data_IF_177188153984
#
_entry.id   IF_177188153984
#
_cell.length_a   1.000
_cell.length_b   1.000
_cell.length_c   1.000
_cell.angle_alpha   90.00
_cell.angle_beta   90.00
_cell.angle_gamma   90.00
#
_symmetry.space_group_name_H-M   'P 1'
#
loop_
_entity.id
_entity.type
_entity.pdbx_description
1 polymer ?
#
# COMPACT_ATOMS: atom_id res chain seq x y z
N UNK A 1 14.14 35.40 4.73
CA UNK A 1 13.35 34.69 5.56
C UNK A 1 12.83 33.49 4.83
N UNK A 2 13.62 32.63 5.27
CA UNK A 2 12.73 31.07 4.86
C UNK A 2 11.13 30.76 5.04
N UNK A 3 10.36 30.00 4.16
CA UNK A 3 9.65 30.12 4.90
C UNK A 3 8.83 27.93 4.94
N UNK A 4 8.57 27.67 6.00
CA UNK A 4 8.33 26.52 5.95
C UNK A 4 7.53 25.74 5.66
N UNK A 5 6.21 26.86 4.93
CA UNK A 5 5.09 26.19 4.33
C UNK A 5 4.76 27.51 3.19
N UNK A 6 5.05 26.45 1.86
CA UNK A 6 4.65 27.61 1.18
C UNK A 6 3.62 26.50 -0.09
N UNK A 7 3.32 27.47 -1.31
CA UNK A 7 2.41 26.45 -2.49
C UNK A 7 3.61 25.58 -3.34
N UNK A 8 2.96 24.03 -3.21
CA UNK A 8 4.19 23.17 -3.74
C UNK A 8 4.03 24.04 -5.47
N UNK A 9 5.38 23.62 -5.45
CA UNK A 9 6.23 24.10 -6.84
C UNK A 9 5.75 25.64 -7.23
N UNK A 10 5.45 26.72 -5.76
CA UNK A 10 5.01 27.83 -6.27
C UNK A 10 4.17 27.98 -6.77
N UNK A 11 3.12 26.82 -6.96
CA UNK A 11 1.80 27.30 -8.09
C UNK A 11 0.13 27.48 -6.70
N UNK A 12 0.38 28.38 -6.07
CA UNK A 12 -1.11 28.46 -5.45
C UNK A 12 -2.30 27.63 -5.82
N UNK A 13 -2.44 27.30 -6.89
CA UNK A 13 -3.68 26.43 -8.00
C UNK A 13 -3.78 25.40 -7.30
N UNK A 14 -2.19 24.61 -7.09
CA UNK A 14 -2.34 22.93 -7.61
C UNK A 14 -2.97 22.31 -6.32
N UNK A 15 -3.37 22.99 -5.10
CA UNK A 15 -3.85 22.65 -3.89
C UNK A 15 -3.08 21.88 -3.25
N UNK A 16 -2.05 21.96 -3.13
CA UNK A 16 -0.94 21.29 -1.92
C UNK A 16 -0.02 22.24 -1.62
N UNK A 17 0.75 21.37 -0.76
CA UNK A 17 1.79 22.44 0.22
C UNK A 17 3.21 21.80 0.22
N UNK A 18 4.25 22.80 0.03
CA UNK A 18 5.57 22.13 0.59
C UNK A 18 5.59 22.53 1.68
N UNK A 19 6.08 21.26 2.74
CA UNK A 19 6.28 21.59 4.52
C UNK A 19 7.35 20.69 4.40
N UNK A 20 7.65 20.73 5.66
CA UNK A 20 8.94 19.89 5.77
C UNK A 20 8.76 18.53 6.18
N UNK A 21 7.34 18.28 6.84
CA UNK A 21 6.98 17.09 6.36
C UNK A 21 6.81 16.17 5.14
N UNK A 22 6.07 17.14 4.14
CA UNK A 22 5.82 16.31 2.87
C UNK A 22 7.06 16.29 1.43
N UNK A 23 7.66 18.06 1.87
CA UNK A 23 8.51 18.09 0.87
C UNK A 23 10.53 17.84 1.25
N UNK A 24 10.66 17.59 2.38
CA UNK A 24 12.33 17.45 2.91
C UNK A 24 12.64 16.43 2.35
N UNK A 25 13.93 16.51 2.60
CA UNK A 25 15.09 15.46 1.79
C UNK A 25 14.72 14.31 2.92
N UNK A 26 14.66 13.85 4.17
CA UNK A 26 14.13 13.18 4.79
C UNK A 26 13.04 12.34 4.55
N UNK A 27 11.80 12.79 4.25
CA UNK A 27 10.49 12.79 3.72
C UNK A 27 10.72 12.00 2.32
N UNK A 28 11.62 12.74 0.95
CA UNK A 28 11.52 12.20 0.09
C UNK A 28 12.18 10.87 -0.08
N UNK A 29 13.53 10.58 1.21
CA UNK A 29 14.44 9.13 0.94
C UNK A 29 13.79 8.23 1.35
N UNK A 30 12.71 8.63 2.66
CA UNK A 30 11.88 7.84 3.09
C UNK A 30 10.90 7.36 2.17
N UNK A 31 9.97 7.78 1.22
CA UNK A 31 9.04 7.79 0.07
C UNK A 31 9.92 7.18 -0.73
N UNK A 32 10.68 7.17 -1.11
CA UNK A 32 11.16 7.06 -1.88
C UNK A 32 12.17 5.28 -1.86
N UNK A 33 12.62 4.99 -1.13
CA UNK A 33 12.66 3.27 -0.45
C UNK A 33 11.26 2.41 0.07
N UNK A 34 10.04 3.25 -0.15
CA UNK A 34 8.74 2.42 -0.04
C UNK A 34 8.86 1.37 -1.05
N UNK A 35 8.43 0.00 -1.28
CA UNK A 35 8.44 -0.68 -2.33
C UNK A 35 7.50 -0.07 -3.44
N UNK A 36 6.57 0.66 -2.87
CA UNK A 36 5.28 1.61 -3.97
C UNK A 36 6.52 2.75 -4.83
N UNK A 37 7.29 3.14 -4.68
CA UNK A 37 8.10 4.37 -5.17
C UNK A 37 9.31 3.66 -5.53
N UNK A 38 9.97 2.57 -5.13
CA UNK A 38 11.43 2.19 -5.27
C UNK A 38 11.71 1.93 -6.92
N UNK A 39 12.99 2.17 -6.91
CA UNK A 39 13.11 2.30 -8.72
C UNK A 39 14.08 0.78 -8.62
N UNK A 40 13.58 0.34 -9.58
CA UNK A 40 14.55 -1.60 -10.10
C UNK A 40 13.42 -2.47 -9.35
N UNK A 41 12.17 -1.98 -8.85
CA UNK A 41 11.23 -3.68 -8.16
C UNK A 41 10.51 -3.68 -9.70
N UNK A 42 10.20 -4.59 -9.73
CA UNK A 42 8.89 -4.99 -10.54
C UNK A 42 7.95 -5.05 -9.77
N UNK A 43 6.22 -5.13 -10.71
CA UNK A 43 5.14 -4.75 -10.32
C UNK A 43 4.94 -5.98 -8.77
N UNK A 44 5.34 -7.07 -9.45
CA UNK A 44 4.73 -8.26 -8.27
C UNK A 44 5.89 -8.18 -7.23
N UNK A 45 7.10 -7.94 -7.03
CA UNK A 45 8.01 -7.44 -5.58
C UNK A 45 7.50 -6.37 -5.09
N UNK A 46 6.62 -5.29 -5.87
CA UNK A 46 6.30 -4.25 -4.67
C UNK A 46 5.26 -4.65 -4.25
N UNK A 47 4.23 -5.58 -4.77
CA UNK A 47 2.63 -5.87 -4.38
C UNK A 47 3.54 -6.95 -3.09
N UNK A 48 4.40 -8.02 -3.49
CA UNK A 48 4.63 -8.97 -2.03
C UNK A 48 4.93 -8.17 -1.08
N UNK A 49 6.27 -7.22 -1.50
CA UNK A 49 6.74 -6.31 0.06
C UNK A 49 5.47 -5.53 1.08
N UNK A 50 4.89 -5.19 -0.11
CA UNK A 50 3.81 -4.32 0.50
C UNK A 50 2.74 -5.36 1.32
N UNK A 51 2.64 -6.32 0.85
CA UNK A 51 1.79 -7.42 1.01
C UNK A 51 2.06 -7.80 2.64
N UNK A 52 3.66 -8.08 2.35
CA UNK A 52 3.94 -8.59 3.25
C UNK A 52 3.66 -7.96 4.96
N UNK A 53 3.91 -6.48 4.75
CA UNK A 53 4.01 -5.46 5.81
C UNK A 53 2.53 -5.43 6.00
N UNK A 54 1.72 -5.59 5.23
CA UNK A 54 0.16 -5.93 5.86
C UNK A 54 -0.06 -6.54 6.64
N UNK A 55 -0.06 -8.14 5.64
CA UNK A 55 -0.23 -9.42 6.42
C UNK A 55 0.61 -9.02 8.18
N UNK A 56 1.47 -8.71 7.84
CA UNK A 56 1.99 -8.93 9.37
C UNK A 56 1.81 -8.41 10.27
N UNK A 57 1.00 -6.52 10.03
CA UNK A 57 0.57 -5.78 10.74
C UNK A 57 -0.76 -6.18 11.07
N UNK A 58 -1.42 -6.15 10.49
CA UNK A 58 -3.26 -6.16 10.40
C UNK A 58 -3.55 -6.99 11.76
N UNK A 59 -3.04 -7.84 11.92
CA UNK A 59 -3.33 -9.06 13.07
C UNK A 59 -3.38 -8.39 13.91
N UNK A 60 -2.70 -7.61 14.46
CA UNK A 60 -2.42 -6.89 15.80
C UNK A 60 -3.91 -6.61 15.90
N UNK A 61 -4.46 -5.32 15.56
CA UNK A 61 -5.51 -4.65 16.01
C UNK A 61 -6.70 -5.68 16.39
N UNK A 62 -6.89 -6.68 15.43
CA UNK A 62 -8.15 -7.82 15.43
C UNK A 62 -7.50 -8.95 16.64
N UNK A 63 -6.39 -8.54 16.82
CA UNK A 63 -6.01 -9.67 18.15
C UNK A 63 -6.21 -9.40 19.48
N UNK A 64 -5.74 -7.56 19.55
CA UNK A 64 -5.87 -7.26 20.87
C UNK A 64 -7.63 -6.60 20.93
N UNK A 65 -7.99 -5.80 19.71
CA UNK A 65 -9.36 -5.36 20.05
C UNK A 65 -10.56 -5.98 19.45
N UNK A 66 -10.40 -7.51 18.71
CA UNK A 66 -11.76 -8.37 18.65
C UNK A 66 -12.38 -8.47 19.71
N UNK A 67 -13.68 -9.20 19.16
CA UNK A 67 -14.65 -9.89 19.73
C UNK A 67 -14.05 -10.70 20.94
N UNK A 68 -13.12 -11.32 20.18
CA UNK A 68 -12.64 -13.00 21.39
C UNK A 68 -11.07 -12.73 21.29
N UNK A 69 -10.61 -11.18 21.46
CA UNK A 69 -9.63 -10.97 22.20
C UNK A 69 -9.05 -11.81 23.75
N UNK A 70 -10.46 -11.94 24.19
CA UNK A 70 -9.85 -12.79 25.87
C UNK A 70 -10.26 -13.77 25.83
N UNK A 71 -10.59 -14.67 24.66
CA UNK A 71 -10.87 -16.17 24.68
C UNK A 71 -9.50 -16.96 24.45
N UNK A 72 -8.91 -18.19 24.57
CA UNK A 72 -8.44 -18.54 24.16
C UNK A 72 -7.28 -18.80 22.63
N UNK A 73 -8.56 -18.77 21.87
CA UNK A 73 -8.55 -18.82 20.32
C UNK A 73 -8.81 -17.08 19.58
N UNK A 74 -7.92 -16.16 20.78
CA UNK A 74 -7.76 -15.05 20.24
C UNK A 74 -6.74 -14.65 19.00
N UNK A 75 -6.07 -15.32 18.94
CA UNK A 75 -4.86 -14.74 17.71
C UNK A 75 -5.69 -16.16 16.05
N UNK A 76 -5.83 -16.68 16.69
CA UNK A 76 -6.78 -17.44 15.62
C UNK A 76 -7.77 -16.58 15.04
N UNK A 77 -8.85 -15.99 15.56
CA UNK A 77 -9.48 -15.33 15.21
C UNK A 77 -9.15 -14.27 14.51
N UNK A 78 -8.29 -13.31 15.20
CA UNK A 78 -7.48 -12.31 14.76
C UNK A 78 -6.77 -12.43 13.51
N UNK A 79 -6.13 -14.06 13.47
CA UNK A 79 -5.68 -13.96 12.21
C UNK A 79 -6.65 -14.36 11.24
N UNK A 80 -7.67 -14.97 11.49
CA UNK A 80 -8.40 -15.32 10.08
C UNK A 80 -9.53 -13.78 9.95
N UNK A 81 -9.33 -12.89 10.97
CA UNK A 81 -9.87 -11.68 10.38
C UNK A 81 -8.75 -10.75 10.12
N UNK A 82 -8.39 -11.01 9.79
CA UNK A 82 -6.83 -10.32 8.80
C UNK A 82 -6.77 -10.87 7.62
N UNK A 83 -6.81 -12.22 7.13
CA UNK A 83 -7.47 -12.69 6.64
C UNK A 83 -8.27 -12.20 5.31
N UNK A 84 -9.06 -12.64 6.43
CA UNK A 84 -10.73 -12.08 5.45
C UNK A 84 -10.67 -10.19 5.20
N UNK A 85 -9.67 -9.49 5.60
CA UNK A 85 -9.54 -8.04 5.30
C UNK A 85 -8.83 -8.16 4.04
N UNK A 86 -7.79 -8.78 3.84
CA UNK A 86 -6.92 -9.39 3.12
C UNK A 86 -7.22 -9.41 2.04
N UNK A 87 -8.34 -10.40 1.93
CA UNK A 87 -9.52 -11.09 0.48
C UNK A 87 -10.49 -9.62 0.11
N UNK A 88 -10.52 -9.09 1.61
CA UNK A 88 -11.05 -7.79 0.81
C UNK A 88 -10.51 -6.56 0.03
N UNK A 89 -9.42 -6.30 0.46
CA UNK A 89 -8.24 -5.53 0.21
C UNK A 89 -7.86 -5.77 -1.62
N UNK A 90 -7.70 -7.52 -1.78
CA UNK A 90 -7.26 -7.44 -2.79
C UNK A 90 -8.26 -8.00 -4.03
N UNK A 91 -9.36 -8.39 -3.70
CA UNK A 91 -10.84 -7.72 -4.55
C UNK A 91 -10.61 -6.24 -4.98
N UNK A 92 -10.62 -5.18 -3.72
CA UNK A 92 -10.45 -4.37 -4.41
C UNK A 92 -9.28 -3.41 -4.93
N UNK A 93 -8.63 -4.15 -4.66
CA UNK A 93 -7.67 -3.75 -5.86
C UNK A 93 -7.58 -4.72 -7.28
N UNK A 94 -7.73 -5.64 -7.25
CA UNK A 94 -8.34 -6.08 -8.88
C UNK A 94 -9.11 -5.35 -9.37
N UNK A 95 -10.57 -4.89 -8.68
CA UNK A 95 -11.90 -3.97 -9.11
C UNK A 95 -11.00 -2.83 -9.63
N UNK A 96 -10.15 -2.02 -8.36
CA UNK A 96 -9.32 -0.85 -9.02
C UNK A 96 -8.51 -0.80 -10.18
N UNK A 97 -7.88 -2.09 -11.18
CA UNK A 97 -7.18 -1.89 -11.74
C UNK A 97 -8.08 -2.37 -13.08
N UNK A 98 -9.25 -2.95 -13.15
CA UNK A 98 -9.71 -3.42 -14.18
C UNK A 98 -10.78 -2.42 -14.29
N UNK A 99 -10.71 -0.98 -13.30
CA UNK A 99 -11.67 0.25 -13.76
C UNK A 99 -10.98 1.13 -14.33
N UNK A 100 -9.42 0.92 -13.91
CA UNK A 100 -8.52 1.91 -14.08
C UNK A 100 -7.70 2.05 -15.27
N UNK A 101 -7.55 0.41 -15.75
CA UNK A 101 -6.61 0.34 -16.73
C UNK A 101 -7.03 -0.99 -17.51
N UNK A 102 -8.23 -0.50 -18.23
CA UNK A 102 -9.20 -1.01 -19.28
C UNK A 102 -8.08 -1.63 -20.74
N UNK A 103 -7.39 -0.94 -21.25
CA UNK A 103 -7.22 -0.88 -22.61
C UNK A 103 -5.23 -1.61 -22.05
N UNK A 104 -5.14 -2.68 -21.07
CA UNK A 104 -3.77 -3.20 -21.05
C UNK A 104 -2.96 -2.43 -21.00
N UNK A 105 -2.65 -1.18 -21.35
CA UNK A 105 -1.78 -0.45 -21.01
C UNK A 105 0.07 -0.87 -21.50
N UNK A 106 0.44 0.24 -22.32
CA UNK A 106 1.50 -0.46 -23.45
C UNK A 106 2.48 -0.44 -22.10
N UNK A 107 2.53 0.41 -21.44
CA UNK A 107 3.81 -0.01 -20.34
C UNK A 107 3.58 -1.27 -19.39
N UNK A 108 4.87 -1.54 -19.04
CA UNK A 108 5.17 -2.94 -17.64
C UNK A 108 5.20 -2.62 -16.68
N UNK A 109 5.11 -0.98 -16.33
CA UNK A 109 5.00 -0.22 -14.82
C UNK A 109 3.49 -0.46 -14.10
N UNK A 110 3.33 0.03 -13.03
CA UNK A 110 2.19 -0.46 -12.00
C UNK A 110 1.38 0.34 -13.09
N UNK A 111 0.82 1.65 -13.75
CA UNK A 111 -0.08 2.23 -14.73
C UNK A 111 -0.69 1.20 -15.75
N UNK A 112 -0.22 0.04 -16.17
CA UNK A 112 -0.96 -0.77 -16.74
C UNK A 112 -1.36 -1.87 -16.70
N UNK A 113 -2.52 -2.86 -16.75
CA UNK A 113 -3.94 -3.63 -16.24
C UNK A 113 -2.24 -4.85 -15.94
N UNK A 114 -1.74 -5.28 -17.29
CA UNK A 114 -0.61 -6.50 -16.40
C UNK A 114 0.20 -6.04 -15.58
N UNK A 115 0.31 -4.84 -15.64
CA UNK A 115 1.31 -4.74 -14.15
C UNK A 115 0.95 -4.96 -12.81
N UNK A 116 -0.40 -3.96 -13.14
CA UNK A 116 -1.31 -3.92 -11.77
C UNK A 116 -2.08 -4.93 -11.40
N UNK A 117 -2.04 -6.10 -12.33
CA UNK A 117 -2.94 -7.45 -12.02
C UNK A 117 -1.13 -7.83 -11.24
N UNK A 118 0.49 -7.93 -11.82
CA UNK A 118 1.12 -8.85 -10.98
C UNK A 118 1.11 -7.96 -9.90
N UNK A 119 0.96 -6.96 -9.23
CA UNK A 119 1.15 -6.16 -8.11
C UNK A 119 0.11 -6.34 -7.46
N UNK A 120 -1.40 -6.71 -7.60
CA UNK A 120 -2.29 -7.19 -6.92
C UNK A 120 -1.49 -8.79 -6.51
N UNK A 121 -1.41 -9.84 -7.41
CA UNK A 121 -0.99 -11.51 -6.71
C UNK A 121 -0.17 -10.97 -5.67
N UNK A 122 1.01 -10.16 -6.47
CA UNK A 122 1.94 -10.20 -5.14
C UNK A 122 1.65 -9.61 -4.10
N UNK A 123 0.77 -8.59 -3.79
CA UNK A 123 -0.16 -8.30 -2.61
C UNK A 123 -0.63 -9.31 -1.67
N UNK A 124 -1.37 -9.93 -2.47
CA UNK A 124 -2.13 -11.09 -2.09
C UNK A 124 -1.51 -12.43 -0.92
N UNK A 125 -0.13 -12.50 -1.83
CA UNK A 125 0.81 -13.48 -1.22
C UNK A 125 1.54 -13.52 -0.03
N UNK A 126 1.84 -12.14 -0.60
CA UNK A 126 2.91 -11.63 0.39
C UNK A 126 1.96 -11.12 1.93
N UNK A 127 0.79 -10.91 1.18
CA UNK A 127 0.02 -10.89 3.14
C UNK A 127 -0.84 -11.83 3.30
N UNK A 128 -0.64 -13.07 2.77
CA UNK A 128 -1.15 -14.58 2.84
C UNK A 128 -0.41 -15.07 3.96
N UNK A 129 0.93 -14.83 3.22
CA UNK A 129 2.67 -15.20 3.93
C UNK A 129 2.97 -14.22 5.54
N UNK A 130 2.77 -13.11 5.24
CA UNK A 130 3.05 -12.26 6.19
C UNK A 130 2.36 -12.55 7.65
#
# INVERSE_FOLDING_TARGET
MSEFVKPYNNDPFVGNLSTPVTTSTATKLYLGNLPIYRKGLSSLLRGLEIGMAHGYFLIGPFYILGPLRNSENALLVGFLSALGLILILTIGLTIYGLASFQDGGKMDGLESSKGWRKFTSGFFLGAFGG
#
